data_IF_141631991261
#
_entry.id   IF_141631991261
#
_cell.length_a   1.000
_cell.length_b   1.000
_cell.length_c   1.000
_cell.angle_alpha   90.00
_cell.angle_beta   90.00
_cell.angle_gamma   90.00
#
_symmetry.space_group_name_H-M   'P 1'
#
loop_
_entity.id
_entity.type
_entity.pdbx_description
1 polymer ?
#
# COMPACT_ATOMS: atom_id res chain seq x y z
N UNK A 1 14.67 -5.86 -54.30
CA UNK A 1 13.22 -5.02 -53.49
C UNK A 1 12.32 -6.05 -52.55
N UNK A 2 12.11 -6.99 -52.72
CA UNK A 2 10.98 -8.10 -52.33
C UNK A 2 10.76 -8.50 -51.15
N UNK A 3 12.12 -8.66 -50.63
CA UNK A 3 12.61 -9.21 -49.38
C UNK A 3 12.35 -8.34 -48.31
N UNK A 4 12.77 -7.11 -48.43
CA UNK A 4 12.52 -5.98 -47.36
C UNK A 4 11.12 -5.73 -47.01
N UNK A 5 9.75 -5.76 -48.30
CA UNK A 5 8.59 -5.54 -47.85
C UNK A 5 8.11 -6.88 -47.37
N UNK A 6 8.81 -7.79 -47.89
CA UNK A 6 8.11 -9.02 -46.88
C UNK A 6 8.82 -8.97 -45.46
N UNK A 7 9.85 -8.80 -45.22
CA UNK A 7 10.49 -8.90 -43.49
C UNK A 7 9.49 -7.75 -43.18
N UNK A 8 9.24 -6.49 -43.59
CA UNK A 8 8.30 -4.97 -42.64
C UNK A 8 6.99 -5.91 -42.25
N UNK A 9 6.35 -6.55 -43.39
CA UNK A 9 5.03 -7.64 -42.88
C UNK A 9 4.73 -8.36 -41.97
N UNK A 10 5.94 -9.27 -42.07
CA UNK A 10 6.29 -9.99 -41.18
C UNK A 10 6.59 -9.83 -40.13
N UNK A 11 7.19 -8.85 -39.43
CA UNK A 11 8.36 -8.09 -38.33
C UNK A 11 6.89 -7.13 -37.53
N UNK A 12 5.90 -7.04 -38.53
CA UNK A 12 4.64 -6.18 -37.80
C UNK A 12 3.60 -7.21 -36.93
N UNK A 13 3.44 -8.09 -38.11
CA UNK A 13 2.51 -8.87 -37.72
C UNK A 13 2.95 -9.55 -36.43
N UNK A 14 4.08 -10.16 -36.51
CA UNK A 14 4.42 -10.44 -35.17
C UNK A 14 4.35 -9.80 -34.34
N UNK A 15 4.97 -8.25 -33.94
CA UNK A 15 4.73 -7.19 -32.92
C UNK A 15 2.83 -7.10 -32.81
N UNK A 16 2.30 -7.54 -33.62
CA UNK A 16 1.02 -7.18 -33.23
C UNK A 16 0.59 -8.59 -32.36
N UNK A 17 0.83 -9.68 -33.09
CA UNK A 17 0.53 -10.99 -32.05
C UNK A 17 1.15 -11.02 -30.68
N UNK A 18 2.44 -10.75 -30.78
CA UNK A 18 3.06 -10.23 -29.28
C UNK A 18 1.97 -9.22 -28.09
N UNK A 19 1.65 -8.50 -28.59
CA UNK A 19 1.10 -7.01 -28.33
C UNK A 19 -0.43 -7.36 -27.99
N UNK A 20 -0.79 -8.28 -28.63
CA UNK A 20 -2.23 -9.03 -28.32
C UNK A 20 -1.81 -10.22 -26.81
N UNK A 21 -0.47 -10.34 -26.67
CA UNK A 21 -0.39 -11.52 -26.74
C UNK A 21 0.03 -11.21 -24.83
N UNK A 22 0.39 -9.81 -24.57
CA UNK A 22 1.26 -8.91 -23.68
C UNK A 22 -0.08 -8.48 -23.07
N UNK A 23 0.20 -9.41 -21.44
CA UNK A 23 -1.10 -9.39 -20.28
C UNK A 23 -0.32 -8.41 -19.56
N UNK A 24 0.74 -7.78 -20.00
CA UNK A 24 1.41 -6.60 -18.58
C UNK A 24 0.73 -5.41 -18.41
N UNK A 25 0.11 -4.70 -19.60
CA UNK A 25 -0.73 -3.93 -19.49
C UNK A 25 -1.90 -4.32 -18.32
N UNK A 26 -2.65 -5.36 -18.70
CA UNK A 26 -3.90 -5.54 -18.47
C UNK A 26 -4.27 -6.18 -16.78
N UNK A 27 -2.51 -6.85 -16.73
CA UNK A 27 -2.27 -7.50 -14.78
C UNK A 27 -1.77 -5.71 -13.93
N UNK A 28 -1.15 -4.49 -15.21
CA UNK A 28 -1.31 -3.35 -14.30
C UNK A 28 -2.71 -2.64 -13.97
N UNK A 29 -3.61 -3.00 -14.68
CA UNK A 29 -5.03 -2.19 -14.07
C UNK A 29 -5.76 -3.06 -12.94
N UNK A 30 -5.55 -4.25 -13.10
CA UNK A 30 -5.82 -4.93 -11.93
C UNK A 30 -4.92 -5.08 -10.52
N UNK A 31 -3.70 -4.85 -10.62
CA UNK A 31 -2.88 -4.46 -9.41
C UNK A 31 -3.08 -2.83 -8.78
N UNK A 32 -3.58 -2.15 -9.98
CA UNK A 32 -3.71 -0.86 -9.71
C UNK A 32 -5.17 -0.94 -8.74
N UNK A 33 -6.01 -1.33 -9.34
CA UNK A 33 -7.46 -1.56 -8.62
C UNK A 33 -7.39 -2.28 -7.20
N UNK A 34 -6.52 -3.18 -7.04
CA UNK A 34 -5.60 -4.01 -5.83
C UNK A 34 -5.43 -3.08 -4.65
N UNK A 35 -4.39 -2.57 -5.21
CA UNK A 35 -3.76 -1.34 -4.42
C UNK A 35 -5.01 -0.30 -3.57
N UNK A 36 -5.62 0.32 -4.50
CA UNK A 36 -6.47 1.32 -4.22
C UNK A 36 -7.50 0.20 -3.28
N UNK A 37 -7.99 -0.68 -3.54
CA UNK A 37 -8.79 -1.00 -2.06
C UNK A 37 -8.37 -1.42 -0.78
N UNK A 38 -6.66 -1.76 -1.03
CA UNK A 38 -6.26 -2.62 0.38
C UNK A 38 -5.62 -1.10 1.12
N UNK A 39 -4.96 0.13 0.30
CA UNK A 39 -5.72 1.24 0.63
C UNK A 39 -6.76 1.94 1.67
N UNK A 40 -7.82 1.43 0.87
CA UNK A 40 -9.01 1.66 1.52
C UNK A 40 -9.15 1.17 2.79
N UNK A 41 -9.05 0.20 3.10
CA UNK A 41 -9.27 -0.69 3.62
C UNK A 41 -8.41 -1.02 5.24
N UNK A 42 -7.03 -0.57 4.74
CA UNK A 42 -5.75 -0.05 5.66
C UNK A 42 -6.24 1.57 6.44
N UNK A 43 -6.49 2.38 5.53
CA UNK A 43 -6.83 3.46 6.15
C UNK A 43 -7.84 3.29 7.02
N UNK A 44 -9.31 2.47 6.94
CA UNK A 44 -10.60 2.35 7.62
C UNK A 44 -10.01 1.85 9.38
N UNK A 45 -9.10 0.60 9.12
CA UNK A 45 -8.88 -0.57 10.06
C UNK A 45 -7.67 0.59 10.70
N UNK A 46 -6.80 1.47 10.64
CA UNK A 46 -6.15 2.05 10.95
C UNK A 46 -6.32 2.99 11.89
N UNK A 47 -7.51 3.74 11.24
CA UNK A 47 -8.33 4.96 11.45
C UNK A 47 -7.43 5.84 12.03
N UNK A 48 -7.42 7.15 12.80
CA UNK A 48 -6.58 7.88 13.41
C UNK A 48 -6.47 8.05 14.28
N UNK A 49 -5.89 9.19 15.31
CA UNK A 49 -4.66 9.28 16.22
C UNK A 49 -6.08 9.35 17.48
N UNK A 50 -7.28 9.01 17.16
CA UNK A 50 -8.22 9.32 18.10
C UNK A 50 -9.45 7.68 18.06
N UNK A 51 -9.39 7.16 16.98
CA UNK A 51 -9.93 5.93 16.55
C UNK A 51 -9.21 4.61 15.68
N UNK A 52 -10.02 3.81 15.55
CA UNK A 52 -9.43 2.69 14.98
C UNK A 52 -8.01 1.81 15.81
N UNK A 53 -6.61 1.39 15.06
CA UNK A 53 -6.05 0.69 15.90
C UNK A 53 -5.01 1.83 16.28
N UNK A 54 -4.54 2.65 15.81
CA UNK A 54 -4.16 3.87 16.03
C UNK A 54 -4.14 4.71 17.15
N UNK A 55 -5.59 4.98 17.19
CA UNK A 55 -6.58 5.58 18.76
C UNK A 55 -6.11 4.54 19.93
N UNK A 56 -6.28 3.52 19.52
CA UNK A 56 -5.71 1.97 20.86
C UNK A 56 -4.32 2.14 21.26
N UNK A 57 -3.65 2.20 20.25
CA UNK A 57 -2.40 2.12 20.44
C UNK A 57 -2.18 3.71 21.26
N UNK A 58 -2.58 4.75 21.14
CA UNK A 58 -2.20 6.40 21.63
C UNK A 58 -2.55 6.14 23.25
N UNK A 59 -3.78 5.50 23.20
CA UNK A 59 -4.27 5.05 24.54
C UNK A 59 -3.38 4.26 25.39
N UNK A 60 -2.97 2.96 25.09
CA UNK A 60 -2.46 2.57 25.47
C UNK A 60 -0.97 2.83 25.80
N UNK A 61 -0.48 3.81 25.24
CA UNK A 61 0.88 4.87 25.23
C UNK A 61 0.51 5.66 26.37
N UNK A 62 -0.41 6.62 26.25
CA UNK A 62 -0.74 7.21 26.81
C UNK A 62 -0.77 7.26 28.64
N UNK A 63 -1.35 5.55 28.42
CA UNK A 63 -1.85 4.82 29.87
C UNK A 63 -0.07 4.89 30.77
N UNK A 64 0.40 4.31 29.69
CA UNK A 64 1.30 3.84 30.27
C UNK A 64 2.92 5.01 30.73
N UNK A 65 2.49 5.99 29.62
CA UNK A 65 3.40 6.90 30.23
C UNK A 65 2.71 7.83 31.62
N UNK A 66 1.55 8.22 31.79
CA UNK A 66 0.54 8.81 33.11
C UNK A 66 1.14 7.59 34.43
N UNK A 67 1.55 6.24 33.79
CA UNK A 67 1.66 5.31 35.05
C UNK A 67 3.10 5.42 35.70
N UNK A 68 4.12 5.93 34.24
CA UNK A 68 5.25 6.27 34.81
C UNK A 68 5.52 7.71 35.21
N UNK A 69 4.86 8.41 35.43
CA UNK A 69 4.79 9.77 35.43
C UNK A 69 4.36 9.65 36.93
N UNK A 70 2.96 9.15 37.04
CA UNK A 70 2.92 8.49 38.76
C UNK A 70 3.32 8.21 39.42
N UNK A 71 4.40 7.13 39.25
CA UNK A 71 5.23 6.39 39.79
C UNK A 71 6.46 7.48 40.40
N UNK A 72 6.97 8.28 39.73
CA UNK A 72 7.87 9.48 39.28
C UNK A 72 7.71 9.97 40.47
N UNK A 73 6.48 10.85 40.50
CA UNK A 73 5.95 11.95 41.01
C UNK A 73 5.73 11.10 42.60
N UNK A 74 5.17 10.50 42.40
CA UNK A 74 4.56 9.31 43.69
C UNK A 74 6.04 9.14 44.79
N UNK A 75 7.25 9.05 44.23
CA UNK A 75 8.26 8.65 44.55
C UNK A 75 8.81 10.19 45.37
N UNK A 76 8.38 11.14 45.01
CA UNK A 76 9.23 12.18 45.16
C UNK A 76 8.23 12.81 46.01
N UNK A 77 7.23 12.35 46.89
CA UNK A 77 5.77 12.37 47.56
C UNK A 77 6.06 11.40 49.03
N UNK A 78 6.97 10.77 49.10
CA UNK A 78 7.09 10.33 50.51
C UNK A 78 8.10 10.80 51.24
N UNK A 79 7.59 11.34 52.56
CA UNK A 79 8.47 11.66 53.25
C UNK A 79 9.90 11.48 53.72
#
# INVERSE_FOLDING_TARGET
MNNLMIKCYVATRLRMAEFGKDSRGVTAIEYALIAVAMATLLALILGNQDSGFLGALNKTFTAISDAITGVTLGASKGS
#
